data_IF_148268486928
#
_entry.id   IF_148268486928
#
_cell.length_a   1.000
_cell.length_b   1.000
_cell.length_c   1.000
_cell.angle_alpha   90.00
_cell.angle_beta   90.00
_cell.angle_gamma   90.00
#
_symmetry.space_group_name_H-M   'P 1'
#
loop_
_entity.id
_entity.type
_entity.pdbx_description
1 polymer ?
#
# COMPACT_ATOMS: atom_id res chain seq x y z
N UNK A 1 -8.72 -34.00 10.66
CA UNK A 1 -8.45 -33.19 9.79
C UNK A 1 -7.45 -31.81 10.32
N UNK A 2 -6.45 -31.00 9.39
CA UNK A 2 -5.39 -30.23 10.02
C UNK A 2 -6.17 -28.91 8.84
N UNK A 3 -6.04 -27.80 9.52
CA UNK A 3 -6.08 -26.04 9.10
C UNK A 3 -5.05 -25.82 8.67
N UNK A 4 -5.18 -24.93 7.66
CA UNK A 4 -3.71 -24.36 7.26
C UNK A 4 -4.05 -23.38 6.89
N UNK A 5 -3.54 -21.90 7.40
CA UNK A 5 -4.43 -20.59 6.73
C UNK A 5 -3.09 -19.88 5.92
N UNK A 6 -3.51 -19.30 4.66
CA UNK A 6 -2.13 -18.33 3.89
C UNK A 6 -3.04 -16.98 3.86
N UNK A 7 -1.94 -16.21 3.76
CA UNK A 7 -2.46 -14.96 3.51
C UNK A 7 -2.41 -14.66 2.16
N UNK A 8 -2.86 -13.56 1.55
CA UNK A 8 -3.06 -13.42 0.37
C UNK A 8 -1.53 -12.83 -0.73
N UNK A 9 -1.75 -11.57 0.03
CA UNK A 9 -0.52 -10.73 -0.67
C UNK A 9 0.92 -11.55 0.09
N UNK A 10 2.03 -11.43 -1.09
CA UNK A 10 3.67 -11.97 -0.86
C UNK A 10 3.10 -13.00 -0.73
N UNK A 11 2.54 -13.75 -0.50
CA UNK A 11 2.12 -15.35 -0.18
C UNK A 11 1.62 -15.99 -1.01
N UNK A 12 0.32 -16.27 -1.26
CA UNK A 12 -0.35 -16.59 -2.53
C UNK A 12 -0.32 -16.10 -3.62
N UNK A 13 -0.49 -14.58 -3.82
CA UNK A 13 -0.09 -13.49 -5.06
C UNK A 13 1.52 -12.34 -4.97
N UNK A 14 1.88 -13.10 -6.26
CA UNK A 14 3.30 -11.91 -6.10
C UNK A 14 3.11 -10.49 -6.07
N UNK A 15 3.34 -9.97 -4.67
CA UNK A 15 3.30 -8.41 -4.84
C UNK A 15 1.98 -7.96 -3.83
N UNK A 16 2.27 -6.49 -3.19
CA UNK A 16 1.58 -6.32 -1.97
C UNK A 16 0.93 -5.00 -2.69
N UNK A 17 -0.21 -5.06 -2.81
CA UNK A 17 -1.72 -3.99 -3.23
C UNK A 17 -1.56 -2.93 -3.19
N UNK A 18 -1.03 -2.28 -1.54
CA UNK A 18 -0.99 -1.43 -1.31
C UNK A 18 0.00 -0.57 -1.64
N UNK A 19 0.90 -1.10 -1.62
CA UNK A 19 2.72 -1.14 -2.43
C UNK A 19 2.33 -0.69 -3.68
N UNK A 20 1.66 -1.52 -4.56
CA UNK A 20 1.85 -1.12 -6.40
C UNK A 20 1.06 0.28 -6.70
N UNK A 21 -0.06 -0.10 -5.45
CA UNK A 21 -1.12 1.22 -5.90
C UNK A 21 -0.40 2.66 -5.35
N UNK A 22 0.68 2.46 -4.55
CA UNK A 22 1.04 3.39 -4.05
C UNK A 22 2.17 4.03 -5.06
N UNK A 23 2.77 2.72 -5.84
CA UNK A 23 4.07 3.29 -6.74
C UNK A 23 3.19 3.53 -8.29
N UNK A 24 2.03 3.52 -8.63
CA UNK A 24 0.99 3.87 -10.07
C UNK A 24 1.06 5.24 -9.18
N UNK A 25 0.30 5.36 -8.10
CA UNK A 25 0.00 6.98 -7.59
C UNK A 25 1.23 8.03 -8.18
N UNK A 26 2.78 7.70 -7.67
CA UNK A 26 3.76 8.04 -7.83
C UNK A 26 4.00 8.16 -9.02
N UNK A 27 4.15 7.18 -9.90
CA UNK A 27 4.42 7.02 -11.41
C UNK A 27 3.64 7.89 -12.27
N UNK A 28 2.18 8.25 -12.12
CA UNK A 28 1.44 9.31 -12.47
C UNK A 28 1.64 10.22 -12.21
N UNK A 29 2.10 10.91 -10.97
CA UNK A 29 2.82 12.11 -10.31
C UNK A 29 1.28 12.61 -9.66
N UNK A 30 0.65 12.01 -8.93
CA UNK A 30 -0.80 12.45 -8.03
C UNK A 30 0.24 11.84 -6.71
N UNK A 31 1.17 11.31 -6.64
CA UNK A 31 1.73 11.51 -5.48
C UNK A 31 3.31 11.45 -5.28
N UNK A 32 4.18 11.94 -4.50
CA UNK A 32 5.54 12.54 -3.99
C UNK A 32 6.20 11.35 -3.99
N UNK A 33 7.45 10.85 -4.53
CA UNK A 33 8.08 9.49 -4.05
C UNK A 33 8.24 9.50 -2.76
N UNK A 34 8.48 10.40 -1.51
CA UNK A 34 8.39 10.21 -0.45
C UNK A 34 7.03 8.80 -0.02
N UNK A 35 6.50 8.92 -0.55
CA UNK A 35 5.37 7.75 0.04
C UNK A 35 5.55 6.35 -0.54
N UNK A 36 6.72 6.21 -1.46
CA UNK A 36 7.32 4.79 -1.49
C UNK A 36 8.11 4.30 -0.28
N UNK A 37 8.74 5.31 0.54
CA UNK A 37 9.76 5.25 1.57
C UNK A 37 9.07 4.98 2.53
N UNK A 38 7.94 5.47 2.74
CA UNK A 38 7.12 4.83 4.12
C UNK A 38 6.19 4.07 3.84
N UNK A 39 5.97 3.22 2.81
CA UNK A 39 4.83 2.35 2.97
C UNK A 39 6.30 1.17 2.86
N UNK A 40 7.13 1.41 3.11
CA UNK A 40 8.34 0.15 2.83
C UNK A 40 8.67 0.40 4.42
N UNK A 41 8.55 1.80 4.60
CA UNK A 41 8.67 1.48 6.31
C UNK A 41 7.56 1.10 7.55
N UNK A 42 6.20 1.26 6.96
CA UNK A 42 5.00 0.59 7.58
C UNK A 42 4.97 -0.87 6.96
N UNK A 43 5.45 -1.59 6.10
CA UNK A 43 5.73 -2.89 5.80
C UNK A 43 6.50 -3.75 6.66
N UNK A 44 7.88 -2.86 7.09
CA UNK A 44 9.12 -3.67 7.85
C UNK A 44 8.34 -3.03 9.22
N UNK A 45 7.69 -2.08 9.77
CA UNK A 45 6.89 -2.55 11.01
C UNK A 45 5.99 -3.43 11.24
N UNK A 46 5.20 -4.04 10.20
CA UNK A 46 4.53 -4.65 10.26
C UNK A 46 4.36 -6.23 10.43
N UNK A 47 5.59 -6.43 9.57
CA UNK A 47 6.89 -7.96 10.04
C UNK A 47 7.00 -8.03 11.11
N UNK A 48 7.76 -6.60 11.83
CA UNK A 48 8.04 -6.83 12.96
C UNK A 48 7.02 -7.14 13.80
N UNK A 49 5.92 -6.59 13.86
CA UNK A 49 4.29 -6.56 14.79
C UNK A 49 4.72 -5.48 15.82
N UNK A 50 5.38 -4.19 15.16
CA UNK A 50 4.61 -2.88 15.78
C UNK A 50 4.00 -2.04 15.51
N UNK A 51 3.49 -2.18 13.93
CA UNK A 51 2.82 -1.60 12.96
C UNK A 51 1.96 -0.58 13.89
N UNK A 52 1.82 0.41 14.04
CA UNK A 52 0.57 1.19 14.62
C UNK A 52 -0.62 1.41 13.41
N UNK A 53 -1.04 0.68 13.84
CA UNK A 53 -2.70 0.81 12.60
C UNK A 53 -2.91 1.96 12.57
N UNK A 54 -3.75 2.74 13.17
CA UNK A 54 -4.13 4.11 13.51
C UNK A 54 -3.39 5.26 12.25
N UNK A 55 -1.94 5.08 12.89
CA UNK A 55 -1.25 5.50 12.32
C UNK A 55 -0.71 5.15 10.58
N UNK A 56 -1.04 4.21 10.31
CA UNK A 56 -0.57 3.37 9.26
C UNK A 56 -2.12 3.59 8.52
N UNK A 57 -3.38 3.66 8.61
CA UNK A 57 -4.52 3.84 7.88
C UNK A 57 -4.60 5.06 7.88
N UNK A 58 -4.40 6.38 8.88
CA UNK A 58 -4.24 7.72 8.71
C UNK A 58 -3.75 8.18 7.18
N UNK A 59 -2.40 7.25 7.09
CA UNK A 59 -1.11 7.62 6.39
C UNK A 59 -1.87 6.96 4.99
N UNK A 60 -2.50 5.65 4.71
CA UNK A 60 -2.89 5.47 3.42
C UNK A 60 -4.39 6.46 3.43
N UNK A 61 -5.43 6.12 3.81
CA UNK A 61 -6.50 7.29 3.78
C UNK A 61 -6.04 8.86 3.18
N UNK A 62 -4.68 9.25 3.44
CA UNK A 62 -4.51 10.29 3.00
C UNK A 62 -4.28 10.42 1.00
N UNK A 63 -3.90 9.13 0.60
CA UNK A 63 -3.78 8.61 -0.55
C UNK A 63 -5.33 9.03 -1.00
N UNK A 64 -6.03 8.33 -0.86
CA UNK A 64 -7.71 8.76 -1.34
C UNK A 64 -7.78 9.95 -1.35
N UNK A 65 -7.50 11.02 -0.56
CA UNK A 65 -8.29 12.35 -0.91
C UNK A 65 -7.00 13.25 -2.31
N UNK A 66 -6.46 12.44 -2.90
CA UNK A 66 -5.37 13.00 -4.15
C UNK A 66 -6.74 12.78 -5.53
N UNK A 67 -6.65 14.13 -6.05
CA UNK A 67 -7.98 14.56 -6.86
C UNK A 67 -7.16 13.72 -8.28
N UNK A 68 -7.27 12.48 -8.41
CA UNK A 68 -6.86 11.90 -9.82
C UNK A 68 -7.52 12.91 -10.50
N UNK A 69 -7.29 13.62 -11.42
CA UNK A 69 -7.38 13.76 -12.54
C UNK A 69 -7.32 13.18 -14.06
N UNK A 70 -8.06 11.90 -13.70
CA UNK A 70 -8.48 10.52 -14.55
C UNK A 70 -8.95 10.59 -15.92
N UNK A 71 -8.42 10.96 -16.99
CA UNK A 71 -9.14 11.50 -18.18
C UNK A 71 -8.82 9.81 -19.03
N UNK A 72 -10.24 9.43 -18.40
CA UNK A 72 -10.83 8.09 -19.23
C UNK A 72 -10.68 8.17 -20.51
N UNK A 73 -9.74 8.26 -21.88
CA UNK A 73 -10.03 8.08 -22.70
C UNK A 73 -10.50 6.84 -23.44
N UNK A 74 -11.63 6.29 -23.22
CA UNK A 74 -12.62 5.49 -23.89
C UNK A 74 -12.60 5.28 -25.23
#
# INVERSE_FOLDING_TARGET
MKLVLFDLDDTLIQGDSAKLWLKFCVEKGFLPQEYLEKIVFYQKQYQEKKLDMDEFMTFFFKVLRVKMKIEFHL
#
